data_IF_983916612701
#
_entry.id   IF_983916612701
#
_cell.length_a   1.000
_cell.length_b   1.000
_cell.length_c   1.000
_cell.angle_alpha   90.00
_cell.angle_beta   90.00
_cell.angle_gamma   90.00
#
_symmetry.space_group_name_H-M   'P 1'
#
loop_
_entity.id
_entity.type
_entity.pdbx_description
1 polymer ?
#
# COMPACT_ATOMS: atom_id res chain seq x y z
N UNK A 1 -17.73 39.37 17.65
CA UNK A 1 -17.92 37.71 17.55
C UNK A 1 -18.06 37.48 16.00
N UNK A 2 -19.05 37.98 15.45
CA UNK A 2 -18.76 37.73 13.93
C UNK A 2 -17.70 37.93 13.11
N UNK A 3 -16.59 39.05 13.40
CA UNK A 3 -15.46 39.03 13.06
C UNK A 3 -14.32 38.40 13.27
N UNK A 4 -14.30 37.47 14.74
CA UNK A 4 -14.21 36.42 15.08
C UNK A 4 -13.98 34.83 14.21
N UNK A 5 -15.36 35.01 14.08
CA UNK A 5 -15.54 33.38 13.54
C UNK A 5 -15.27 33.46 11.77
N UNK A 6 -15.81 35.06 11.36
CA UNK A 6 -14.96 35.25 10.01
C UNK A 6 -13.38 35.08 9.79
N UNK A 7 -12.75 35.28 10.86
CA UNK A 7 -10.90 35.27 10.98
C UNK A 7 -10.96 33.40 11.25
N UNK A 8 -11.77 32.69 11.74
CA UNK A 8 -11.28 31.70 12.30
C UNK A 8 -11.98 31.15 10.74
N UNK A 9 -12.58 31.39 10.26
CA UNK A 9 -13.22 30.49 8.78
C UNK A 9 -12.26 30.59 7.44
N UNK A 10 -11.61 32.11 7.71
CA UNK A 10 -10.68 32.24 6.84
C UNK A 10 -9.18 31.62 6.74
N UNK A 11 -9.25 31.85 7.95
CA UNK A 11 -7.51 31.42 8.19
C UNK A 11 -7.65 29.66 8.49
N UNK A 12 -8.74 28.69 8.46
CA UNK A 12 -8.85 27.72 8.33
C UNK A 12 -8.62 26.80 7.01
N UNK A 13 -9.66 27.84 6.07
CA UNK A 13 -9.42 27.64 4.94
C UNK A 13 -8.27 27.63 3.95
N UNK A 14 -7.22 28.90 4.16
CA UNK A 14 -5.97 29.33 3.96
C UNK A 14 -4.90 28.43 4.16
N UNK A 15 -4.94 27.60 5.63
CA UNK A 15 -4.60 27.01 5.87
C UNK A 15 -4.91 25.40 4.98
N UNK A 16 -5.79 25.15 4.99
CA UNK A 16 -6.43 23.90 3.67
C UNK A 16 -5.66 24.08 2.56
N UNK A 17 -6.02 25.58 1.53
CA UNK A 17 -5.29 25.38 0.51
C UNK A 17 -3.99 25.53 0.26
N UNK A 18 -3.20 26.27 1.27
CA UNK A 18 -1.72 25.96 1.12
C UNK A 18 -1.18 24.34 1.41
N UNK A 19 -2.06 23.46 2.19
CA UNK A 19 -1.25 21.89 2.84
C UNK A 19 -2.29 21.25 1.36
N UNK A 20 -3.42 21.09 1.35
CA UNK A 20 -4.31 20.76 0.22
C UNK A 20 -3.48 19.04 -0.54
N UNK A 21 -2.81 20.65 -1.55
CA UNK A 21 -1.97 19.61 -2.65
C UNK A 21 -0.67 18.71 -2.49
N UNK A 22 0.08 19.02 -1.15
CA UNK A 22 1.14 18.65 -0.58
C UNK A 22 0.63 16.57 0.26
N UNK A 23 -0.59 17.07 1.15
CA UNK A 23 -0.63 15.62 1.63
C UNK A 23 -1.22 14.55 0.40
N UNK A 24 -1.92 15.08 -0.74
CA UNK A 24 -2.25 14.45 -1.80
C UNK A 24 -1.13 13.75 -2.64
N UNK A 25 -0.07 14.32 -2.39
CA UNK A 25 0.97 13.99 -3.41
C UNK A 25 1.83 12.78 -2.54
N UNK A 26 1.68 13.00 -1.50
CA UNK A 26 1.72 11.62 -0.21
C UNK A 26 1.74 11.10 -0.64
N UNK A 27 -0.09 10.95 -0.33
CA UNK A 27 -1.04 9.86 -0.73
C UNK A 27 -0.54 8.90 -2.36
N UNK A 28 -0.76 9.78 -3.52
CA UNK A 28 -0.91 8.95 -4.48
C UNK A 28 1.14 8.73 -4.33
N UNK A 29 2.30 8.85 -4.12
CA UNK A 29 3.84 8.50 -3.75
C UNK A 29 3.26 7.18 -3.00
N UNK A 30 2.92 6.73 -1.51
CA UNK A 30 2.48 6.23 -1.70
C UNK A 30 1.81 4.74 -2.17
N UNK A 31 0.91 5.59 -2.46
CA UNK A 31 0.19 4.12 -3.46
C UNK A 31 0.55 3.89 -4.65
N UNK A 32 1.38 4.71 -4.88
CA UNK A 32 2.43 4.00 -6.23
C UNK A 32 3.47 3.34 -5.85
N UNK A 33 4.06 3.80 -4.69
CA UNK A 33 5.45 2.73 -3.97
C UNK A 33 4.92 1.26 -3.63
N UNK A 34 3.09 0.92 -3.30
CA UNK A 34 2.75 -0.03 -2.99
C UNK A 34 2.50 -1.16 -4.13
N UNK A 35 2.41 -0.13 -5.31
CA UNK A 35 2.02 -0.95 -6.95
C UNK A 35 3.20 -1.79 -6.90
N UNK A 36 3.99 -0.69 -6.77
CA UNK A 36 5.50 -0.93 -7.57
C UNK A 36 6.13 -1.86 -6.69
N UNK A 37 6.20 -2.41 -5.51
CA UNK A 37 6.34 -3.29 -4.68
C UNK A 37 5.48 -4.48 -5.04
N UNK A 38 4.34 -4.29 -5.43
CA UNK A 38 3.44 -5.60 -5.72
C UNK A 38 3.70 -6.40 -7.09
N UNK A 39 3.85 -5.07 -8.15
CA UNK A 39 4.73 -6.01 -9.52
C UNK A 39 6.00 -6.34 -9.47
N UNK A 40 6.85 -5.67 -8.47
CA UNK A 40 8.11 -6.48 -8.36
C UNK A 40 8.46 -7.30 -7.63
N UNK A 41 7.56 -7.68 -6.72
CA UNK A 41 7.32 -9.23 -5.75
C UNK A 41 7.01 -10.51 -6.88
N UNK A 42 5.76 -10.18 -7.51
CA UNK A 42 4.97 -10.59 -8.64
C UNK A 42 6.07 -11.38 -9.58
N UNK A 43 6.67 -10.36 -10.32
CA UNK A 43 8.25 -10.60 -11.22
C UNK A 43 9.08 -11.21 -10.79
N UNK A 44 9.39 -11.12 -9.31
CA UNK A 44 10.20 -12.34 -9.08
C UNK A 44 10.11 -13.58 -8.47
N UNK A 45 8.72 -13.60 -7.74
CA UNK A 45 8.01 -14.74 -7.36
C UNK A 45 7.35 -15.22 -7.79
N UNK A 46 6.57 -14.67 -8.88
CA UNK A 46 5.92 -15.88 -10.05
C UNK A 46 6.81 -16.35 -11.17
N UNK A 47 8.40 -15.50 -11.15
CA UNK A 47 9.60 -16.22 -12.42
C UNK A 47 9.30 -17.92 -12.12
N UNK A 48 10.25 -17.96 -13.60
CA UNK A 48 10.58 -19.58 -14.08
C UNK A 48 10.81 -20.40 -12.79
N UNK A 49 11.93 -19.87 -11.92
CA UNK A 49 12.77 -20.48 -10.30
C UNK A 49 11.72 -20.10 -9.29
N UNK A 50 10.97 -19.52 -8.95
CA UNK A 50 10.58 -19.44 -7.58
C UNK A 50 9.00 -20.07 -7.73
N UNK A 51 7.91 -19.35 -8.44
CA UNK A 51 6.42 -19.52 -8.27
C UNK A 51 5.99 -19.36 -6.91
N UNK A 52 6.95 -18.90 -5.95
CA UNK A 52 6.50 -18.50 -4.75
C UNK A 52 6.72 -16.77 -4.48
N UNK A 53 6.40 -16.31 -2.70
CA UNK A 53 7.08 -15.27 -2.24
C UNK A 53 7.27 -15.55 -0.43
N UNK A 54 7.72 -15.88 -0.59
CA UNK A 54 8.57 -16.17 0.76
C UNK A 54 8.80 -14.92 1.83
N UNK A 55 8.82 -15.24 3.07
CA UNK A 55 9.35 -14.20 4.20
C UNK A 55 9.81 -13.48 3.98
N UNK A 56 11.25 -14.21 3.50
CA UNK A 56 12.77 -13.04 3.18
C UNK A 56 12.51 -12.11 2.51
N UNK A 57 11.79 -12.33 1.02
CA UNK A 57 11.38 -11.56 -0.25
C UNK A 57 10.22 -9.91 0.55
N UNK A 58 9.00 -10.87 1.41
CA UNK A 58 8.45 -9.83 2.13
C UNK A 58 9.89 -8.70 2.71
N UNK A 59 10.41 -9.59 3.37
CA UNK A 59 11.06 -8.56 4.67
C UNK A 59 12.52 -7.88 3.95
N UNK A 60 12.08 -7.80 2.56
CA UNK A 60 13.51 -6.96 1.64
C UNK A 60 12.54 -5.96 1.40
N UNK A 61 11.42 -6.32 0.69
CA UNK A 61 10.08 -5.22 0.49
C UNK A 61 9.94 -4.55 1.51
N UNK A 62 9.81 -4.52 2.66
CA UNK A 62 9.66 -3.64 4.35
C UNK A 62 10.93 -2.62 4.43
N UNK A 63 11.73 -3.30 3.76
CA UNK A 63 13.40 -2.78 4.09
C UNK A 63 13.18 -1.19 2.90
N UNK A 64 12.82 -2.05 1.56
CA UNK A 64 12.54 -0.67 0.55
C UNK A 64 11.42 0.32 0.88
N UNK A 65 10.48 -0.06 1.41
CA UNK A 65 9.36 0.82 1.66
C UNK A 65 9.42 1.76 2.85
N UNK A 66 10.65 1.00 3.70
CA UNK A 66 10.88 1.62 4.95
C UNK A 66 11.79 3.05 4.55
N UNK A 67 12.54 2.70 3.22
CA UNK A 67 13.32 3.73 2.96
C UNK A 67 12.60 4.92 2.25
N UNK A 68 11.23 4.54 2.01
CA UNK A 68 10.57 5.59 1.23
C UNK A 68 9.72 6.30 2.96
N UNK A 69 10.08 5.94 3.82
CA UNK A 69 9.12 6.46 4.81
C UNK A 69 7.73 5.80 5.38
N UNK A 70 8.02 4.57 5.26
CA UNK A 70 6.77 4.26 5.63
C UNK A 70 7.11 2.68 6.93
N UNK A 71 6.40 2.70 7.68
CA UNK A 71 6.71 2.11 8.86
C UNK A 71 6.42 0.06 8.53
N UNK A 72 7.67 -0.20 8.82
CA UNK A 72 7.18 -1.91 8.53
C UNK A 72 6.34 -2.50 9.39
N UNK A 73 6.43 -2.37 10.75
CA UNK A 73 5.21 -3.15 11.25
C UNK A 73 3.88 -2.94 10.55
N UNK A 74 3.42 -1.45 9.79
CA UNK A 74 1.92 -1.16 9.92
C UNK A 74 1.77 -1.58 8.29
N UNK A 75 2.97 -2.53 7.83
CA UNK A 75 2.44 -2.94 6.28
C UNK A 75 2.19 -4.33 6.46
N UNK A 76 0.88 -5.02 5.79
CA UNK A 76 0.65 -6.21 5.83
C UNK A 76 0.39 -6.72 4.66
N UNK A 77 0.98 -7.93 4.52
CA UNK A 77 1.29 -8.77 2.84
C UNK A 77 0.07 -9.72 2.87
N UNK A 78 -0.79 -10.19 1.93
CA UNK A 78 -1.30 -11.40 2.22
C UNK A 78 -1.18 -11.74 0.64
N UNK A 79 -0.93 -13.16 0.59
CA UNK A 79 -0.15 -13.64 -0.51
C UNK A 79 -1.36 -14.93 -0.59
N UNK A 80 -1.79 -14.95 -1.54
CA UNK A 80 -3.01 -16.41 -2.21
C UNK A 80 -2.57 -16.96 -3.66
N UNK A 81 -2.92 -18.34 -3.33
CA UNK A 81 -3.12 -18.53 -5.12
C UNK A 81 -4.78 -19.06 -5.39
N UNK A 82 -4.38 -19.25 -6.94
CA UNK A 82 -6.24 -19.41 -7.23
C UNK A 82 -6.46 -20.48 -7.09
N UNK A 83 -5.83 -21.53 -6.72
CA UNK A 83 -6.23 -22.90 -6.05
C UNK A 83 -6.11 -23.36 -5.09
N UNK A 84 -5.54 -22.40 -4.10
CA UNK A 84 -5.58 -22.56 -2.61
C UNK A 84 -4.20 -23.41 -1.88
N UNK A 85 -3.60 -23.76 -2.95
CA UNK A 85 -1.85 -23.86 -2.48
C UNK A 85 -1.76 -22.88 -2.07
N UNK A 86 -0.01 -23.10 -0.94
CA UNK A 86 0.67 -22.34 -0.54
C UNK A 86 1.41 -21.85 -1.51
N UNK A 87 0.89 -20.25 -0.85
CA UNK A 87 1.78 -19.30 -2.29
C UNK A 87 2.76 -18.87 -1.81
N UNK A 88 3.66 -19.03 -0.34
CA UNK A 88 4.54 -18.42 0.39
C UNK A 88 5.65 -19.86 1.04
N UNK A 89 5.94 -20.73 -0.20
CA UNK A 89 7.21 -21.62 0.72
C UNK A 89 7.79 -22.05 -0.37
N UNK A 90 9.17 -22.59 -0.15
CA UNK A 90 10.02 -22.19 -1.28
C UNK A 90 10.17 -24.10 -1.76
N UNK A 91 9.43 -24.56 -0.77
CA UNK A 91 9.76 -26.42 -0.76
C UNK A 91 8.33 -26.81 -1.59
N UNK A 92 7.67 -25.90 -1.90
CA UNK A 92 6.18 -26.05 -2.54
C UNK A 92 5.98 -25.13 -3.53
N UNK A 93 7.00 -24.73 -4.43
CA UNK A 93 6.44 -24.00 -5.54
C UNK A 93 5.00 -23.68 -6.45
N UNK A 94 4.37 -23.27 -6.98
CA UNK A 94 3.45 -22.78 -7.51
C UNK A 94 3.55 -23.39 -8.73
N UNK A 95 2.69 -24.31 -9.45
CA UNK A 95 3.38 -24.98 -10.78
C UNK A 95 2.85 -24.12 -12.14
N UNK A 96 3.09 -24.09 -13.19
CA UNK A 96 3.04 -22.95 -14.21
C UNK A 96 1.87 -23.10 -14.71
N UNK A 97 0.99 -22.07 -14.61
CA UNK A 97 -0.17 -21.31 -14.99
C UNK A 97 -1.40 -21.52 -13.93
N UNK A 98 -0.73 -21.13 -12.35
CA UNK A 98 -1.16 -21.58 -11.26
C UNK A 98 -1.27 -19.79 -11.21
N UNK A 99 -2.08 -19.06 -10.78
CA UNK A 99 -2.46 -17.59 -10.23
C UNK A 99 -1.68 -17.45 -9.16
N UNK A 100 -0.71 -16.82 -8.56
CA UNK A 100 -0.15 -16.10 -7.56
C UNK A 100 -0.73 -14.30 -7.76
N UNK A 101 -1.28 -14.13 -6.24
CA UNK A 101 -1.83 -13.12 -6.16
C UNK A 101 -1.51 -12.70 -5.02
N UNK A 102 -1.35 -11.05 -4.66
CA UNK A 102 -0.44 -9.90 -3.93
C UNK A 102 -1.40 -9.10 -3.39
N UNK A 103 -1.44 -8.57 -2.52
CA UNK A 103 -1.98 -7.28 -1.71
C UNK A 103 -0.99 -7.19 -0.39
N UNK A 104 -0.61 -5.82 -0.57
CA UNK A 104 -0.35 -5.00 0.43
C UNK A 104 -0.99 -4.11 0.90
N UNK A 105 -1.21 -3.62 2.30
CA UNK A 105 -1.86 -2.76 2.48
C UNK A 105 -1.25 -1.77 3.34
N UNK A 106 -1.97 -0.88 4.00
CA UNK A 106 -0.84 0.39 4.76
C UNK A 106 -1.72 1.38 5.40
N UNK A 107 -1.89 2.12 6.42
CA UNK A 107 -2.72 2.68 7.17
C UNK A 107 -2.45 4.43 6.41
N UNK A 108 -4.06 5.29 6.09
CA UNK A 108 -3.28 6.46 5.45
C UNK A 108 -2.53 7.33 7.32
N UNK A 109 -2.80 6.80 8.09
CA UNK A 109 -2.61 7.56 8.69
C UNK A 109 -2.25 8.88 9.25
N UNK A 110 -3.90 9.43 9.30
CA UNK A 110 -4.22 10.75 9.52
C UNK A 110 -4.27 11.18 8.28
N UNK A 111 -3.41 11.31 7.27
CA UNK A 111 -3.10 12.04 6.27
C UNK A 111 -4.33 13.01 5.33
N UNK A 112 -5.65 12.58 6.12
CA UNK A 112 -6.84 13.17 5.58
C UNK A 112 -7.49 14.43 6.78
N UNK A 113 -6.95 14.26 7.95
CA UNK A 113 -7.49 15.01 9.13
C UNK A 113 -7.42 16.66 8.50
N UNK A 114 -6.68 17.06 8.17
CA UNK A 114 -6.74 18.04 6.97
C UNK A 114 -7.74 18.79 6.24
N UNK A 115 -8.59 18.20 5.95
CA UNK A 115 -9.56 17.96 5.35
C UNK A 115 -11.30 18.53 6.03
N UNK A 116 -10.64 18.38 7.41
CA UNK A 116 -11.96 18.60 8.67
C UNK A 116 -12.08 20.17 8.45
N UNK A 117 -10.78 21.09 8.19
CA UNK A 117 -10.70 22.32 8.42
C UNK A 117 -11.82 23.16 7.25
N UNK A 118 -12.07 22.01 6.52
CA UNK A 118 -13.27 21.99 5.45
C UNK A 118 -14.64 21.75 5.42
N UNK A 119 -15.07 20.93 6.83
CA UNK A 119 -15.92 20.34 6.77
C UNK A 119 -16.01 18.77 6.28
N UNK A 120 -15.15 18.57 5.65
CA UNK A 120 -14.90 16.69 5.03
C UNK A 120 -14.35 15.79 5.66
N UNK A 121 -15.32 14.83 6.23
CA UNK A 121 -15.16 14.31 7.25
C UNK A 121 -14.25 13.07 6.31
N UNK A 122 -12.57 12.88 7.53
CA UNK A 122 -11.39 11.76 6.94
C UNK A 122 -12.24 10.21 6.99
N UNK A 123 -11.03 9.51 6.37
CA UNK A 123 -11.91 8.26 6.18
C UNK A 123 -11.32 7.31 7.66
N UNK A 124 -11.77 6.43 8.43
CA UNK A 124 -11.81 5.83 9.77
C UNK A 124 -10.35 5.71 9.95
N UNK A 125 -9.80 5.82 11.47
CA UNK A 125 -8.77 5.08 11.13
C UNK A 125 -8.70 3.52 10.63
N UNK A 126 -9.49 2.72 10.60
CA UNK A 126 -9.37 1.30 10.37
C UNK A 126 -9.13 1.19 8.98
N UNK A 127 -9.31 2.51 8.19
CA UNK A 127 -9.13 2.57 6.41
C UNK A 127 -7.56 2.42 6.16
N UNK A 128 -7.16 1.78 5.08
CA UNK A 128 -6.38 1.53 5.18
C UNK A 128 -6.40 1.51 3.33
N UNK A 129 -4.86 2.28 2.28
CA UNK A 129 -4.23 2.17 1.38
C UNK A 129 -4.01 0.61 0.63
N UNK A 130 -3.96 0.14 -0.37
CA UNK A 130 -4.06 -1.16 -0.69
C UNK A 130 -3.35 -1.40 -2.08
N UNK A 131 -2.69 -2.28 -2.70
CA UNK A 131 -1.77 -2.38 -4.02
C UNK A 131 -2.57 -3.63 -4.01
N UNK A 132 -2.70 -4.55 -5.17
CA UNK A 132 -3.21 -5.45 -5.41
C UNK A 132 -2.61 -5.86 -6.79
N UNK A 133 -2.36 -6.91 -6.89
CA UNK A 133 -2.24 -7.56 -8.68
C UNK A 133 -1.91 -8.76 -8.74
N UNK A 134 -2.08 -9.97 -9.89
CA UNK A 134 -2.10 -11.28 -9.76
C UNK A 134 -0.83 -11.16 -11.11
N UNK A 135 -0.01 -12.52 -10.60
CA UNK A 135 0.83 -12.80 -11.57
C UNK A 135 0.39 -14.44 -12.22
N UNK A 136 0.50 -15.32 -13.41
CA UNK A 136 0.20 -16.46 -13.60
C UNK A 136 1.83 -16.87 -13.43
N UNK A 137 2.31 -18.09 -12.29
CA UNK A 137 3.56 -18.52 -11.63
C UNK A 137 3.85 -18.93 -13.26
N UNK A 138 5.23 -19.27 -13.49
CA UNK A 138 6.02 -19.33 -15.14
C UNK A 138 6.73 -20.45 -14.23
N UNK A 139 6.69 -21.26 -13.23
CA UNK A 139 7.85 -22.35 -12.35
C UNK A 139 7.49 -23.45 -13.20
N UNK A 140 8.81 -23.94 -13.16
CA UNK A 140 9.08 -25.34 -13.85
C UNK A 140 10.23 -26.06 -13.06
N UNK A 141 10.03 -27.13 -12.98
CA UNK A 141 10.58 -28.08 -12.08
C UNK A 141 11.78 -28.32 -12.87
#
# INVERSE_FOLDING_TARGET
>A
MRSILVFVLFAAMLCWMMFSPIYKHILIVRQAALQQEVDYLLEIGANGSHGYIDAAMIAESKARLAALGLKSADIIYTVASTDGTVATSASAPLLRGTGLSLTISYPYEGLFTIDQLVGIEPPPSTDRMSARGMKMSEYVP
#
